data_IF_886195883383
#
_entry.id   IF_886195883383
#
_cell.length_a   1.000
_cell.length_b   1.000
_cell.length_c   1.000
_cell.angle_alpha   90.00
_cell.angle_beta   90.00
_cell.angle_gamma   90.00
#
_symmetry.space_group_name_H-M   'P 1'
#
loop_
_entity.id
_entity.type
_entity.pdbx_description
1 polymer ?
#
# COMPACT_ATOMS: atom_id res chain seq x y z
N UNK A 1 -4.25 0.10 9.84
CA UNK A 1 -3.57 -0.56 10.81
C UNK A 1 -2.26 -0.60 9.74
N UNK A 2 -1.33 -0.03 9.80
CA UNK A 2 0.25 -0.39 8.94
C UNK A 2 1.25 -0.87 9.81
N UNK A 3 1.59 -2.20 9.56
CA UNK A 3 2.28 -3.02 10.57
C UNK A 3 3.56 -2.76 9.74
N UNK A 4 4.82 -2.37 10.27
CA UNK A 4 6.13 -2.11 9.71
C UNK A 4 7.39 -3.69 10.61
N UNK A 5 8.23 -3.54 9.61
CA UNK A 5 9.21 -4.68 9.50
C UNK A 5 9.99 -5.01 9.03
N UNK A 6 11.21 -4.60 9.68
CA UNK A 6 12.22 -4.98 8.06
C UNK A 6 12.44 -6.31 7.90
N UNK A 7 12.12 -7.19 6.85
CA UNK A 7 12.08 -8.13 6.44
C UNK A 7 12.69 -8.59 5.26
N UNK A 8 13.37 -9.45 4.88
CA UNK A 8 14.28 -9.56 3.98
C UNK A 8 13.60 -9.84 2.34
N UNK A 9 12.51 -9.88 2.42
CA UNK A 9 11.83 -9.82 1.31
C UNK A 9 10.83 -8.69 0.89
N UNK A 10 11.55 -7.65 1.19
CA UNK A 10 11.43 -6.05 0.69
C UNK A 10 9.93 -5.84 2.05
N UNK A 11 9.62 -4.51 1.37
CA UNK A 11 8.89 -3.98 1.63
C UNK A 11 7.36 -3.96 1.22
N UNK A 12 6.12 -4.19 1.75
CA UNK A 12 5.08 -4.32 0.76
C UNK A 12 3.67 -3.69 2.01
N UNK A 13 2.62 -3.40 0.59
CA UNK A 13 1.23 -2.89 1.34
C UNK A 13 0.40 -3.97 0.48
N UNK A 14 -0.71 -4.59 2.09
CA UNK A 14 -1.34 -5.68 1.31
C UNK A 14 -2.61 -5.62 2.06
N UNK A 15 -3.92 -5.94 1.26
CA UNK A 15 -4.84 -5.93 1.89
C UNK A 15 -5.35 -7.21 2.05
N UNK A 16 -6.50 -7.28 3.09
CA UNK A 16 -7.15 -8.29 3.13
C UNK A 16 -8.79 -8.57 3.09
N UNK A 17 -9.32 -9.29 2.48
CA UNK A 17 -10.84 -9.51 2.64
C UNK A 17 -11.89 -8.98 4.12
N UNK A 18 -12.76 -9.24 4.13
CA UNK A 18 -13.84 -8.91 5.26
C UNK A 18 -14.59 -10.03 5.13
N UNK A 19 -14.57 -10.96 6.61
CA UNK A 19 -14.95 -11.78 6.29
C UNK A 19 -16.96 -11.24 7.24
N UNK A 20 -17.72 -11.85 7.25
CA UNK A 20 -19.21 -11.85 7.46
C UNK A 20 -19.46 -10.96 8.88
N UNK A 21 -18.56 -10.74 9.67
CA UNK A 21 -17.91 -9.66 11.21
C UNK A 21 -17.08 -8.50 10.58
N UNK A 22 -17.13 -8.51 9.84
CA UNK A 22 -15.93 -7.06 9.38
C UNK A 22 -14.95 -7.18 9.42
N UNK A 23 -13.89 -8.47 9.72
CA UNK A 23 -12.79 -8.64 10.52
C UNK A 23 -12.32 -9.22 8.98
N UNK A 24 -10.52 -8.97 9.05
CA UNK A 24 -9.60 -9.36 8.29
C UNK A 24 -9.68 -10.61 8.72
N UNK A 25 -9.74 -11.39 7.10
CA UNK A 25 -10.36 -12.66 6.88
C UNK A 25 -9.31 -13.23 4.85
N UNK A 26 -8.87 -14.56 5.20
CA UNK A 26 -8.24 -15.18 4.06
C UNK A 26 -6.85 -15.22 3.92
N UNK A 27 -6.55 -15.09 2.75
CA UNK A 27 -5.30 -14.79 1.74
C UNK A 27 -4.80 -13.15 1.91
N UNK A 28 -3.56 -12.66 1.84
CA UNK A 28 -3.10 -11.30 1.98
C UNK A 28 -3.50 -11.04 0.54
N UNK A 29 -4.41 -9.67 -0.12
CA UNK A 29 -3.96 -9.38 -1.44
C UNK A 29 -2.53 -8.35 -1.56
N UNK A 30 -1.79 -9.15 -2.28
CA UNK A 30 -0.50 -8.00 -2.47
C UNK A 30 -1.18 -7.00 -3.47
N UNK A 31 -1.21 -5.42 -2.75
CA UNK A 31 -1.36 -4.52 -3.31
C UNK A 31 -0.19 -3.85 -4.11
N UNK A 32 0.75 -3.67 -2.79
CA UNK A 32 2.22 -3.35 -3.46
C UNK A 32 2.95 -4.57 -3.24
N UNK A 33 3.58 -5.04 -3.79
CA UNK A 33 5.00 -6.23 -3.50
C UNK A 33 6.32 -6.08 -4.30
N UNK A 34 7.48 -5.96 -3.30
CA UNK A 34 8.95 -5.80 -3.81
C UNK A 34 9.33 -4.70 -4.01
N UNK A 35 8.66 -3.88 -2.99
CA UNK A 35 8.88 -2.25 -3.15
C UNK A 35 10.40 -1.93 -2.90
N UNK A 36 10.83 -2.48 -4.02
CA UNK A 36 12.63 -1.76 -3.90
C UNK A 36 12.85 -0.69 -4.74
N UNK A 37 14.13 0.08 -4.60
CA UNK A 37 14.36 0.92 -5.17
C UNK A 37 14.65 0.55 -6.44
N UNK A 38 14.00 1.92 -7.14
CA UNK A 38 13.82 1.92 -8.67
C UNK A 38 14.62 3.28 -8.85
N UNK A 39 15.64 3.69 -9.56
CA UNK A 39 16.46 4.75 -10.02
C UNK A 39 15.84 5.69 -10.68
N UNK A 40 15.85 6.77 -10.26
CA UNK A 40 14.58 7.66 -11.35
C UNK A 40 13.34 7.23 -11.29
N UNK A 41 12.53 6.45 -10.41
CA UNK A 41 11.40 6.24 -10.35
C UNK A 41 11.09 6.29 -8.99
N UNK A 42 11.08 5.73 -7.66
CA UNK A 42 10.81 5.24 -6.67
C UNK A 42 12.03 5.11 -5.68
N UNK A 43 11.68 5.47 -4.51
CA UNK A 43 13.04 4.33 -3.75
C UNK A 43 12.72 3.34 -2.92
N UNK A 44 13.66 2.62 -2.63
CA UNK A 44 12.91 1.54 -1.69
C UNK A 44 11.86 1.86 -0.30
N UNK A 45 11.26 1.00 -0.24
CA UNK A 45 9.66 1.25 0.26
C UNK A 45 10.30 1.29 2.23
N UNK A 46 9.31 1.80 3.11
CA UNK A 46 9.66 1.83 4.39
C UNK A 46 7.96 2.63 4.91
N UNK A 47 7.06 2.05 4.36
CA UNK A 47 5.34 2.52 4.88
C UNK A 47 5.41 2.92 6.23
N UNK A 48 5.14 3.62 6.16
CA UNK A 48 4.15 4.15 8.27
C UNK A 48 3.57 4.46 8.36
N UNK A 49 2.30 5.15 7.30
CA UNK A 49 0.61 5.63 7.24
C UNK A 49 0.04 5.38 5.68
N UNK A 50 -0.67 5.43 6.12
CA UNK A 50 -1.56 4.99 4.88
C UNK A 50 -2.71 5.49 5.21
N UNK A 51 -3.74 6.04 3.86
CA UNK A 51 -4.84 6.80 4.13
C UNK A 51 -5.55 6.66 2.69
N UNK A 52 -6.69 7.21 2.58
CA UNK A 52 -7.71 7.48 1.50
C UNK A 52 -7.73 9.06 1.17
N UNK A 53 -7.88 9.19 0.28
CA UNK A 53 -8.43 10.76 -0.25
C UNK A 53 -9.54 10.48 -0.17
N UNK A 54 -10.24 11.57 -0.97
CA UNK A 54 -11.85 11.98 -1.23
C UNK A 54 -12.10 11.27 -2.30
N UNK A 55 -11.34 10.51 -3.13
CA UNK A 55 -11.58 10.18 -4.28
C UNK A 55 -11.28 8.77 -4.16
N UNK A 56 -11.33 8.43 -2.91
CA UNK A 56 -10.64 6.65 -2.80
C UNK A 56 -9.34 5.90 -2.94
N UNK A 57 -8.53 7.06 -3.52
CA UNK A 57 -7.18 6.90 -3.64
C UNK A 57 -6.29 5.94 -2.46
N UNK A 58 -5.69 5.18 -2.88
CA UNK A 58 -4.85 4.91 -1.63
C UNK A 58 -3.08 5.96 -1.72
N UNK A 59 -2.93 6.66 -0.67
CA UNK A 59 -2.18 6.95 -0.23
C UNK A 59 -0.94 6.43 0.80
N UNK A 60 0.12 6.15 0.81
CA UNK A 60 1.18 5.62 1.39
C UNK A 60 2.22 6.48 2.12
N UNK A 61 2.09 6.60 2.86
CA UNK A 61 3.44 7.68 3.42
C UNK A 61 4.54 6.88 4.12
N UNK A 62 5.95 7.38 3.65
CA UNK A 62 7.43 6.55 3.65
C UNK A 62 8.10 7.54 4.21
N UNK A 63 8.78 7.13 5.21
CA UNK A 63 9.50 8.63 6.67
C UNK A 63 10.62 8.74 6.37
N UNK A 64 11.29 7.41 5.61
CA UNK A 64 12.68 7.62 5.34
C UNK A 64 13.27 8.41 4.22
N UNK A 65 12.70 7.89 2.99
CA UNK A 65 12.63 8.91 1.87
C UNK A 65 11.99 9.77 1.54
N UNK A 66 11.02 10.73 2.54
CA UNK A 66 10.07 11.56 2.49
C UNK A 66 9.25 11.83 1.58
N UNK A 67 8.69 10.27 1.41
CA UNK A 67 8.00 10.30 -0.08
C UNK A 67 6.42 9.98 0.60
N UNK A 68 5.79 10.26 -0.86
CA UNK A 68 4.18 9.74 -0.52
C UNK A 68 3.83 9.31 -1.52
N UNK A 69 3.58 8.09 -1.80
CA UNK A 69 3.09 7.71 -3.36
C UNK A 69 1.34 7.45 -2.77
N UNK A 70 0.79 7.92 -4.13
CA UNK A 70 -0.74 7.20 -4.54
C UNK A 70 -0.55 5.98 -5.41
N UNK A 71 -1.08 4.29 -4.53
CA UNK A 71 -1.51 3.50 -5.63
C UNK A 71 -2.65 3.68 -6.54
N UNK A 72 -2.16 3.72 -7.96
CA UNK A 72 -2.90 3.58 -8.95
C UNK A 72 -3.50 2.23 -9.22
N UNK A 73 -4.64 2.37 -9.70
CA UNK A 73 -5.03 0.73 -10.69
C UNK A 73 -3.92 0.93 -11.56
N UNK A 74 -4.24 -0.16 -12.37
CA UNK A 74 -3.59 -0.51 -13.89
C UNK A 74 -4.19 0.80 -14.92
N UNK A 75 -5.70 0.81 -15.08
CA UNK A 75 -6.20 1.83 -15.92
C UNK A 75 -5.82 3.18 -15.29
N UNK A 76 -5.20 3.40 -13.92
CA UNK A 76 -4.61 5.11 -14.06
C UNK A 76 -6.10 5.53 -13.04
N UNK A 77 -6.90 4.74 -12.80
CA UNK A 77 -8.05 5.42 -12.01
C UNK A 77 -8.51 4.81 -10.59
N UNK A 78 -8.98 5.80 -10.16
CA UNK A 78 -9.12 5.47 -8.55
C UNK A 78 -10.05 3.92 -8.48
N UNK A 79 -9.86 3.46 -7.93
CA UNK A 79 -11.30 2.46 -7.56
C UNK A 79 -12.56 3.32 -7.47
N UNK A 80 -13.73 2.57 -8.07
CA UNK A 80 -15.13 3.39 -7.70
C UNK A 80 -15.47 2.85 -6.39
N UNK A 81 -15.63 4.01 -5.04
CA UNK A 81 -16.39 2.86 -3.85
C UNK A 81 -17.47 2.96 -4.57
N UNK A 82 -17.88 1.51 -3.72
CA UNK A 82 -19.79 0.99 -3.58
C UNK A 82 -19.58 1.53 -2.34
#
# INVERSE_FOLDING_TARGET
MAWHGQRADGQRLVGFARDDKGRPSGKPIQWLSNWDARPGLRPGGRPTGMGLDHAGRLLVVEDFNRSLLMLMSEAGTAPRPR
#
